data_IF_973629277129
#
_entry.id   IF_973629277129
#
_cell.length_a   1.000
_cell.length_b   1.000
_cell.length_c   1.000
_cell.angle_alpha   90.00
_cell.angle_beta   90.00
_cell.angle_gamma   90.00
#
_symmetry.space_group_name_H-M   'P 1'
#
loop_
_entity.id
_entity.type
_entity.pdbx_description
1 polymer ?
#
# COMPACT_ATOMS: atom_id res chain seq x y z
N UNK A 1 1.11 15.41 -29.93
CA UNK A 1 1.31 15.15 -28.17
C UNK A 1 1.26 13.57 -28.11
N UNK A 2 2.53 12.86 -27.72
CA UNK A 2 2.37 11.16 -27.39
C UNK A 2 1.77 10.87 -25.96
N UNK A 3 0.44 10.17 -25.58
CA UNK A 3 0.04 10.38 -24.42
C UNK A 3 0.63 9.47 -23.23
N UNK A 4 1.30 9.64 -23.22
CA UNK A 4 2.31 8.64 -21.94
C UNK A 4 1.55 8.82 -21.01
N UNK A 5 0.81 7.79 -21.12
CA UNK A 5 -0.72 7.66 -20.14
C UNK A 5 -0.65 6.22 -19.31
N UNK A 6 -1.03 5.69 -18.19
CA UNK A 6 -1.44 4.61 -18.22
C UNK A 6 -3.34 4.96 -17.61
N UNK A 7 -4.03 4.04 -18.17
CA UNK A 7 -5.32 4.15 -18.57
C UNK A 7 -6.25 3.33 -17.39
N UNK A 8 -6.85 3.74 -16.62
CA UNK A 8 -7.79 2.68 -15.57
C UNK A 8 -8.98 3.00 -16.12
N UNK A 9 -9.91 2.06 -16.10
CA UNK A 9 -11.18 1.98 -16.30
C UNK A 9 -12.26 1.96 -14.88
N UNK A 10 -12.04 2.88 -14.01
CA UNK A 10 -13.07 2.74 -12.90
C UNK A 10 -13.11 4.29 -12.94
N UNK A 11 -14.06 4.51 -11.51
CA UNK A 11 -14.77 6.12 -11.41
C UNK A 11 -14.24 6.26 -9.85
N UNK A 12 -14.10 7.06 -9.42
CA UNK A 12 -12.97 7.54 -8.06
C UNK A 12 -14.94 7.33 -7.26
N UNK A 13 -14.57 6.19 -6.35
CA UNK A 13 -15.81 6.47 -5.26
C UNK A 13 -15.98 7.43 -4.72
N UNK A 14 -17.17 8.19 -4.53
CA UNK A 14 -17.36 9.25 -2.89
C UNK A 14 -18.44 8.84 -2.00
N UNK A 15 -17.20 8.49 -0.79
CA UNK A 15 -17.77 7.95 0.55
C UNK A 15 -18.54 9.57 0.67
N UNK A 16 -19.75 9.79 1.28
CA UNK A 16 -20.13 10.52 2.47
C UNK A 16 -20.06 10.55 3.64
N UNK A 17 -19.43 11.09 4.54
CA UNK A 17 -19.53 10.98 5.85
C UNK A 17 -20.82 11.19 6.45
N UNK A 18 -21.01 10.92 7.25
CA UNK A 18 -22.99 10.59 7.97
C UNK A 18 -22.16 10.88 8.99
N UNK A 19 -23.37 12.24 9.92
CA UNK A 19 -23.26 12.91 10.96
C UNK A 19 -23.83 11.75 12.03
N UNK A 20 -23.25 11.47 13.26
CA UNK A 20 -23.80 10.79 14.15
C UNK A 20 -23.88 9.34 13.72
N UNK A 21 -23.94 8.55 12.69
CA UNK A 21 -24.19 7.05 12.52
C UNK A 21 -22.94 6.79 12.04
N UNK A 22 -23.02 5.13 12.01
CA UNK A 22 -21.79 4.00 11.61
C UNK A 22 -21.24 4.77 10.39
N UNK A 23 -19.76 4.83 10.23
CA UNK A 23 -18.83 5.53 8.70
C UNK A 23 -19.02 4.43 7.45
N UNK A 24 -19.26 4.73 6.46
CA UNK A 24 -19.58 4.14 5.66
C UNK A 24 -18.41 3.77 4.73
N UNK A 25 -18.42 2.56 4.48
CA UNK A 25 -17.63 1.71 3.53
C UNK A 25 -17.61 0.39 2.48
N UNK A 26 -16.77 0.96 1.30
CA UNK A 26 -16.98 -0.34 0.21
C UNK A 26 -16.31 -1.26 0.70
N UNK A 27 -16.69 -2.60 0.91
CA UNK A 27 -16.11 -3.87 0.91
C UNK A 27 -17.19 -5.27 0.85
N UNK A 28 -15.96 -6.05 0.23
CA UNK A 28 -16.89 -7.37 0.13
C UNK A 28 -17.29 -7.96 1.02
N UNK A 29 -18.22 -8.01 1.62
CA UNK A 29 -18.97 -8.47 3.30
C UNK A 29 -19.47 -9.91 2.66
N UNK A 30 -19.00 -10.96 3.62
CA UNK A 30 -19.85 -12.27 3.58
C UNK A 30 -20.82 -12.08 4.32
N UNK A 31 -20.72 -12.10 5.69
CA UNK A 31 -22.38 -11.62 6.41
C UNK A 31 -21.72 -10.40 7.32
N UNK A 32 -22.67 -10.15 7.39
CA UNK A 32 -23.25 -9.12 8.31
C UNK A 32 -22.49 -7.31 7.64
N UNK A 33 -23.80 -6.30 7.54
CA UNK A 33 -23.36 -4.78 7.40
C UNK A 33 -21.93 -4.43 8.18
N UNK A 34 -21.47 -4.97 8.83
CA UNK A 34 -20.69 -4.21 10.13
C UNK A 34 -19.33 -4.93 9.70
N UNK A 35 -18.20 -3.84 9.38
CA UNK A 35 -16.53 -4.26 9.46
C UNK A 35 -16.00 -3.39 10.35
N UNK A 36 -15.19 -4.36 10.91
CA UNK A 36 -14.33 -3.77 12.26
C UNK A 36 -12.77 -3.84 11.65
N UNK A 37 -11.90 -2.01 11.73
CA UNK A 37 -10.82 -2.21 11.53
C UNK A 37 -9.99 -1.87 12.64
N UNK A 38 -9.35 -2.50 13.48
CA UNK A 38 -8.74 -2.25 14.56
C UNK A 38 -9.63 -1.94 15.82
N UNK A 39 -9.68 -0.54 16.11
CA UNK A 39 -10.65 -0.29 17.33
C UNK A 39 -11.71 0.86 16.38
N UNK A 40 -12.04 0.30 15.19
CA UNK A 40 -13.38 1.33 14.86
C UNK A 40 -14.09 0.73 13.67
N UNK A 41 -15.53 0.89 14.11
CA UNK A 41 -16.54 0.44 13.56
C UNK A 41 -16.44 0.84 12.43
N UNK A 42 -17.32 -0.07 11.29
CA UNK A 42 -17.49 0.51 9.80
C UNK A 42 -19.20 -0.27 9.58
N UNK A 43 -20.18 0.29 8.69
CA UNK A 43 -20.91 0.34 8.00
C UNK A 43 -20.63 0.03 6.45
N UNK A 44 -20.74 -1.32 6.02
CA UNK A 44 -20.67 -1.79 4.50
C UNK A 44 -21.43 -1.24 3.39
N UNK A 45 -21.62 -0.87 2.84
CA UNK A 45 -22.69 -0.21 1.73
C UNK A 45 -22.95 -1.12 0.84
N UNK A 46 -21.24 -1.46 0.11
CA UNK A 46 -21.63 -2.51 -1.48
C UNK A 46 -19.94 -2.69 -1.45
N UNK A 47 -19.85 -3.75 -2.48
CA UNK A 47 -18.47 -4.16 -2.75
C UNK A 47 -18.06 -2.87 -3.82
N UNK A 48 -16.66 -2.83 -3.74
CA UNK A 48 -15.83 -1.81 -4.59
C UNK A 48 -15.60 -1.73 -5.83
N UNK A 49 -15.95 -1.03 -6.50
CA UNK A 49 -16.09 -1.25 -8.12
C UNK A 49 -14.63 -2.10 -8.51
N UNK A 50 -15.35 -3.07 -9.90
CA UNK A 50 -14.09 -4.23 -9.98
C UNK A 50 -13.04 -3.46 -10.36
N UNK A 51 -13.48 -2.42 -11.57
CA UNK A 51 -12.09 -1.88 -12.46
C UNK A 51 -11.01 -0.96 -11.67
N UNK A 52 -11.71 -0.42 -10.17
CA UNK A 52 -10.83 -0.10 -9.46
C UNK A 52 -9.57 -1.40 -8.47
N UNK A 53 -10.47 -2.30 -8.56
CA UNK A 53 -9.84 -3.70 -7.83
C UNK A 53 -8.80 -4.16 -8.76
N UNK A 54 -9.22 -4.42 -10.29
CA UNK A 54 -8.27 -4.70 -11.16
C UNK A 54 -6.75 -3.54 -11.67
N UNK A 55 -7.20 -2.47 -11.20
CA UNK A 55 -6.18 -1.39 -11.58
C UNK A 55 -5.31 -1.20 -10.48
N UNK A 56 -5.91 -2.05 -9.21
CA UNK A 56 -4.70 -1.94 -7.70
C UNK A 56 -4.53 -3.37 -7.57
N UNK A 57 -5.01 -4.48 -8.27
CA UNK A 57 -4.30 -5.62 -8.33
C UNK A 57 -2.99 -6.06 -9.77
N UNK A 58 -3.16 -4.62 -10.30
CA UNK A 58 -2.22 -4.85 -11.38
C UNK A 58 -0.74 -4.37 -11.12
N UNK A 59 -0.68 -3.46 -9.51
CA UNK A 59 0.11 -3.12 -9.10
C UNK A 59 0.86 -4.12 -8.67
N UNK A 60 0.21 -5.01 -7.94
CA UNK A 60 0.75 -6.18 -7.20
C UNK A 60 1.73 -6.87 -7.76
N UNK A 61 3.29 -7.53 -7.93
CA UNK A 61 3.64 -8.05 -8.25
C UNK A 61 3.78 -9.59 -8.01
N UNK A 62 3.49 -10.27 -6.58
CA UNK A 62 2.85 -11.65 -6.65
C UNK A 62 1.35 -12.07 -6.95
N UNK A 63 1.38 -12.85 -7.43
CA UNK A 63 -0.28 -13.41 -8.23
C UNK A 63 -0.49 -13.76 -7.15
N UNK A 64 -0.22 -14.59 -6.08
CA UNK A 64 -0.93 -14.91 -4.75
C UNK A 64 -1.77 -13.96 -3.90
N UNK A 65 -0.96 -12.76 -3.75
CA UNK A 65 -1.44 -11.43 -3.18
C UNK A 65 -2.11 -10.91 -4.08
N UNK A 66 -2.17 -10.79 -5.49
CA UNK A 66 -2.86 -9.73 -6.29
C UNK A 66 -4.18 -10.17 -6.09
N UNK A 67 -4.12 -11.94 -6.17
CA UNK A 67 -5.93 -12.70 -6.68
C UNK A 67 -6.58 -12.35 -4.96
N UNK A 68 -5.76 -12.08 -4.08
CA UNK A 68 -6.18 -12.04 -2.42
C UNK A 68 -7.31 -10.68 -2.03
N UNK A 69 -6.57 -9.82 -3.22
CA UNK A 69 -7.16 -8.21 -3.35
C UNK A 69 -8.53 -7.95 -3.29
N UNK A 70 -9.26 -8.81 -4.16
CA UNK A 70 -10.29 -8.68 -4.14
C UNK A 70 -11.34 -8.94 -3.11
N UNK A 71 -10.87 -9.85 -2.22
CA UNK A 71 -11.23 -10.12 -0.81
C UNK A 71 -11.30 -9.63 0.22
N UNK A 72 -10.09 -8.40 0.27
CA UNK A 72 -9.64 -8.06 1.40
C UNK A 72 -9.81 -6.51 1.22
N UNK A 73 -9.73 -5.72 -0.13
CA UNK A 73 -9.78 -4.13 -0.21
C UNK A 73 -11.27 -4.08 0.56
N UNK A 74 -11.00 -2.70 1.60
CA UNK A 74 -11.46 -1.65 1.98
C UNK A 74 -11.20 -0.25 1.42
N UNK A 75 -12.33 0.04 0.89
CA UNK A 75 -12.45 1.26 0.38
C UNK A 75 -12.68 2.73 1.87
N UNK A 76 -12.52 3.30 2.11
CA UNK A 76 -12.30 4.22 3.19
C UNK A 76 -12.52 5.64 2.81
N UNK A 77 -13.11 6.77 4.05
CA UNK A 77 -13.66 8.30 3.38
C UNK A 77 -12.26 8.48 3.86
N UNK A 78 -11.52 9.66 3.27
CA UNK A 78 -10.61 9.92 3.07
C UNK A 78 -10.02 10.81 4.55
N UNK A 79 -10.86 11.15 5.45
CA UNK A 79 -10.27 11.05 6.96
C UNK A 79 -10.06 9.95 7.67
N UNK A 80 -10.99 9.04 7.15
CA UNK A 80 -10.51 7.58 7.88
C UNK A 80 -9.12 7.17 7.52
N UNK A 81 -8.92 7.07 5.91
CA UNK A 81 -7.96 7.02 6.20
C UNK A 81 -6.42 7.40 6.20
N UNK A 82 -6.95 8.97 6.18
CA UNK A 82 -5.48 10.04 6.58
C UNK A 82 -5.55 9.45 8.33
N UNK A 83 -6.50 9.12 8.96
CA UNK A 83 -6.45 8.92 10.04
C UNK A 83 -5.28 7.69 10.40
N UNK A 84 -5.40 6.48 9.71
CA UNK A 84 -4.66 5.17 9.46
C UNK A 84 -3.63 5.43 9.29
N UNK A 85 -3.47 6.23 8.35
CA UNK A 85 -2.25 6.47 7.40
C UNK A 85 -1.31 7.55 8.79
N UNK A 86 -1.68 7.84 9.90
CA UNK A 86 -1.27 8.85 10.63
C UNK A 86 -0.86 8.09 12.01
N UNK A 87 -1.74 7.12 12.34
CA UNK A 87 -1.77 6.55 13.77
C UNK A 87 -2.07 4.91 13.89
N UNK A 88 -1.98 4.35 12.57
CA UNK A 88 -2.27 3.25 12.38
C UNK A 88 -0.76 2.53 12.14
N UNK A 89 0.10 3.26 11.65
CA UNK A 89 1.52 2.48 11.62
C UNK A 89 2.65 1.84 12.36
N UNK A 90 2.59 1.06 11.98
CA UNK A 90 3.87 0.35 13.31
C UNK A 90 5.24 0.86 13.94
N UNK A 91 4.67 0.91 15.66
CA UNK A 91 5.80 2.05 15.98
C UNK A 91 6.61 0.61 16.94
N UNK A 92 8.59 0.72 16.50
CA UNK A 92 9.03 -0.34 17.23
C UNK A 92 9.94 0.23 18.09
N UNK A 93 9.81 -0.28 19.50
CA UNK A 93 10.88 0.19 20.30
C UNK A 93 11.72 -0.58 20.26
N UNK A 94 13.28 0.13 20.24
CA UNK A 94 14.22 -0.34 20.11
C UNK A 94 15.42 0.49 21.08
N UNK A 95 16.31 -0.54 21.62
CA UNK A 95 17.11 -0.64 22.71
C UNK A 95 18.86 -0.68 22.08
N UNK A 96 19.65 -0.60 22.98
CA UNK A 96 21.18 -0.88 23.02
C UNK A 96 21.29 -1.37 24.58
N UNK A 97 21.40 -2.76 24.75
CA UNK A 97 21.67 -3.36 25.71
C UNK A 97 23.30 -3.17 26.21
N UNK A 98 23.70 -3.52 27.09
CA UNK A 98 25.01 -3.58 27.97
C UNK A 98 25.05 -5.28 27.85
N UNK A 99 26.00 -5.80 27.27
CA UNK A 99 26.65 -7.13 27.32
C UNK A 99 26.93 -7.64 28.16
N UNK A 100 27.20 -7.51 29.00
CA UNK A 100 28.00 -7.95 30.83
C UNK A 100 26.58 -7.89 31.43
N UNK A 101 25.40 -6.64 31.22
CA UNK A 101 24.60 -6.10 32.56
C UNK A 101 22.80 -6.96 32.24
N UNK A 102 23.01 -7.08 31.03
CA UNK A 102 21.83 -7.13 29.84
C UNK A 102 20.85 -5.76 30.48
N UNK A 103 21.45 -4.83 30.82
CA UNK A 103 20.74 -3.14 31.38
C UNK A 103 20.87 -2.39 30.12
N UNK A 104 19.11 -1.44 29.68
CA UNK A 104 19.39 -0.97 28.39
C UNK A 104 20.44 0.36 28.77
N UNK A 105 21.56 0.67 27.83
CA UNK A 105 21.98 1.94 27.79
C UNK A 105 21.46 2.96 26.86
N UNK A 106 20.49 2.48 25.92
CA UNK A 106 19.61 3.67 25.42
C UNK A 106 18.24 2.78 24.57
N UNK A 107 17.08 3.81 24.68
CA UNK A 107 16.08 2.97 24.10
C UNK A 107 15.22 4.43 22.87
N UNK A 108 14.81 4.08 22.26
CA UNK A 108 14.15 4.83 20.98
C UNK A 108 12.91 4.15 20.10
N UNK A 109 12.60 5.04 19.89
CA UNK A 109 10.86 4.36 18.54
C UNK A 109 11.42 4.82 17.58
N UNK A 110 11.32 3.99 16.26
CA UNK A 110 10.78 4.54 15.27
C UNK A 110 9.81 3.37 14.48
N UNK A 111 9.42 4.92 13.50
CA UNK A 111 8.28 4.44 12.77
C UNK A 111 7.97 3.49 11.54
N UNK A 112 7.31 2.77 11.30
CA UNK A 112 7.78 2.08 9.83
C UNK A 112 6.27 2.07 9.26
N UNK A 113 6.42 1.86 7.70
CA UNK A 113 5.59 1.43 6.83
C UNK A 113 5.29 -0.36 7.26
N UNK A 114 4.28 -0.71 7.19
CA UNK A 114 3.79 -2.05 7.22
C UNK A 114 4.00 -3.09 6.13
N UNK A 115 4.57 -4.07 6.33
CA UNK A 115 4.60 -5.17 4.75
C UNK A 115 3.42 -4.76 4.07
N UNK A 116 3.22 -5.56 2.66
CA UNK A 116 2.00 -5.25 2.08
C UNK A 116 1.81 -3.43 1.47
N UNK A 117 2.08 -2.76 2.02
CA UNK A 117 1.53 -1.44 1.63
C UNK A 117 2.01 -1.36 0.04
N UNK A 118 1.09 -0.76 -1.00
CA UNK A 118 1.30 -0.53 -2.09
C UNK A 118 1.68 0.85 -2.21
N UNK A 119 3.15 1.34 -2.70
CA UNK A 119 3.44 2.37 -3.07
C UNK A 119 3.31 2.68 -4.59
N UNK A 120 3.45 3.56 -5.46
CA UNK A 120 3.41 3.99 -6.83
C UNK A 120 4.01 5.39 -7.20
N UNK A 121 5.14 5.68 -8.44
CA UNK A 121 5.29 6.76 -8.65
C UNK A 121 5.27 6.62 -10.38
N UNK A 122 5.12 7.80 -10.74
CA UNK A 122 5.46 8.00 -11.87
C UNK A 122 6.58 8.27 -12.26
N UNK A 123 7.02 7.62 -13.68
CA UNK A 123 8.57 7.82 -13.67
C UNK A 123 8.41 8.26 -15.57
N UNK A 124 8.86 9.53 -15.73
CA UNK A 124 8.72 10.14 -16.90
C UNK A 124 10.47 9.96 -17.64
N UNK A 125 10.91 9.27 -19.07
CA UNK A 125 11.74 9.12 -19.56
C UNK A 125 11.91 10.37 -20.45
N UNK A 126 13.05 10.90 -20.98
CA UNK A 126 13.30 11.68 -22.04
C UNK A 126 13.63 10.99 -23.22
N UNK A 127 14.07 9.74 -23.27
CA UNK A 127 14.31 9.22 -24.07
C UNK A 127 14.01 7.33 -24.13
N UNK A 128 13.46 6.54 -25.29
CA UNK A 128 13.22 5.34 -25.35
C UNK A 128 14.69 4.65 -24.70
N UNK A 129 15.77 5.44 -25.12
CA UNK A 129 16.89 4.40 -24.56
C UNK A 129 16.87 4.52 -22.60
N UNK A 130 16.91 5.45 -22.36
CA UNK A 130 16.72 5.63 -20.59
C UNK A 130 15.23 5.01 -20.13
N UNK A 131 14.32 5.18 -21.09
CA UNK A 131 13.31 4.41 -20.40
C UNK A 131 13.91 2.95 -20.38
N UNK A 132 14.32 2.15 -21.47
CA UNK A 132 15.00 1.15 -21.35
C UNK A 132 15.79 0.41 -20.26
N UNK A 133 16.76 1.27 -19.82
CA UNK A 133 18.02 1.36 -18.96
C UNK A 133 17.24 1.12 -17.58
N UNK A 134 16.04 2.32 -17.48
CA UNK A 134 15.52 1.96 -16.07
C UNK A 134 14.62 0.92 -15.92
N UNK A 135 14.04 0.13 -16.92
CA UNK A 135 13.38 -1.17 -17.21
C UNK A 135 14.37 -2.51 -16.78
N UNK A 136 15.25 -1.97 -17.43
CA UNK A 136 16.50 -3.06 -17.10
C UNK A 136 16.90 -3.23 -15.65
N UNK A 137 16.84 -2.39 -14.70
CA UNK A 137 16.93 -2.26 -13.13
C UNK A 137 16.59 -3.43 -12.62
N UNK A 138 15.24 -3.91 -13.27
CA UNK A 138 14.56 -4.81 -12.27
C UNK A 138 14.30 -5.78 -13.23
N UNK A 139 14.87 -6.74 -13.59
CA UNK A 139 14.20 -7.82 -14.26
C UNK A 139 13.37 -9.14 -13.53
N UNK A 140 12.68 -9.57 -14.31
CA UNK A 140 11.82 -10.76 -13.67
C UNK A 140 12.63 -11.86 -12.68
N UNK A 141 13.92 -12.01 -12.64
CA UNK A 141 14.54 -12.40 -11.44
C UNK A 141 15.05 -11.74 -10.42
N UNK A 142 14.90 -10.70 -10.10
CA UNK A 142 15.04 -9.72 -9.19
C UNK A 142 14.32 -8.34 -9.26
N UNK A 143 13.24 -8.26 -9.49
CA UNK A 143 12.59 -7.56 -9.21
C UNK A 143 12.55 -6.40 -7.76
N UNK A 144 13.35 -6.70 -7.42
CA UNK A 144 13.27 -6.23 -5.71
C UNK A 144 14.58 -4.40 -5.48
N UNK A 145 13.84 -3.80 -4.72
CA UNK A 145 14.33 -2.33 -4.48
C UNK A 145 14.52 -2.16 -2.59
N UNK A 146 15.93 -1.78 -2.13
CA UNK A 146 15.71 -1.49 -1.03
C UNK A 146 15.88 -0.04 -0.73
N UNK A 147 14.62 0.26 0.17
CA UNK A 147 14.36 1.70 0.63
C UNK A 147 13.85 2.54 1.72
N UNK A 148 14.97 3.06 2.04
CA UNK A 148 15.14 3.74 2.93
C UNK A 148 16.26 3.08 4.44
N UNK A 149 16.45 3.23 5.71
CA UNK A 149 17.27 3.21 6.63
C UNK A 149 16.91 1.48 7.32
N UNK A 150 17.76 0.82 7.78
CA UNK A 150 17.64 -0.33 8.49
C UNK A 150 17.63 -1.27 7.48
N UNK A 151 18.11 -0.90 6.47
CA UNK A 151 18.83 -2.63 5.32
C UNK A 151 19.26 -3.90 6.19
N UNK A 152 20.32 -3.96 7.38
CA UNK A 152 20.94 -4.56 7.82
C UNK A 152 20.08 -5.59 9.05
N UNK A 153 18.88 -5.09 9.05
CA UNK A 153 18.10 -5.77 10.04
C UNK A 153 16.79 -6.03 9.22
N UNK A 154 16.44 -5.83 8.16
CA UNK A 154 15.58 -6.56 7.22
C UNK A 154 14.70 -5.83 6.57
N UNK A 155 14.79 -4.60 7.18
CA UNK A 155 13.82 -3.08 6.33
C UNK A 155 13.67 -2.56 5.28
N UNK A 156 12.42 -2.29 4.17
CA UNK A 156 12.87 -1.13 3.42
C UNK A 156 12.71 -2.13 1.93
N UNK A 157 12.74 -3.62 1.71
CA UNK A 157 12.84 -4.54 0.88
C UNK A 157 11.10 -4.08 0.15
N UNK A 158 11.24 -3.84 -0.69
CA UNK A 158 9.89 -3.73 -1.50
C UNK A 158 10.15 -4.62 -3.02
N UNK A 159 9.10 -4.99 -3.30
CA UNK A 159 9.18 -5.65 -5.03
C UNK A 159 8.49 -4.41 -5.22
N UNK A 160 8.86 -4.64 -6.93
CA UNK A 160 9.17 -3.30 -7.94
C UNK A 160 8.16 -4.14 -9.18
N UNK A 161 7.04 -3.49 -9.55
CA UNK A 161 6.61 -3.58 -10.46
C UNK A 161 6.58 -2.76 -11.45
N UNK A 162 6.92 -2.47 -12.76
CA UNK A 162 6.89 -1.60 -13.78
C UNK A 162 5.40 -1.91 -15.02
N UNK A 163 5.07 -0.70 -14.69
CA UNK A 163 3.48 -0.83 -15.57
C UNK A 163 3.83 0.33 -16.78
N UNK A 164 4.34 -0.05 -18.23
CA UNK A 164 4.24 0.62 -19.42
C UNK A 164 2.65 0.63 -19.77
N UNK A 165 2.82 2.00 -20.08
CA UNK A 165 1.67 2.58 -21.10
C UNK A 165 2.66 1.90 -22.95
N UNK A 166 0.84 2.01 -23.23
CA UNK A 166 1.61 1.44 -25.18
C UNK A 166 1.53 2.88 -25.72
N UNK A 167 2.66 3.15 -26.09
CA UNK A 167 2.78 4.42 -26.57
C UNK A 167 2.73 4.26 -28.27
#
# INVERSE_FOLDING_TARGET
MRHTGYSVDFEVPVLTAVEGGARPVLARARTKERLFLEEREFEVQEAPDEGLVAALAELILHEVTSKRLAERLVVLHDDDFAWFARYGLPIQARNVLNDDTKQSKNLWYEETLPPETILYALVGARSEAARKELCGLFPATAPYLQVGGNETVGQGWCAVRILGGEG
#
